data_IF_542444091247
#
_entry.id   IF_542444091247
#
_cell.length_a   1.000
_cell.length_b   1.000
_cell.length_c   1.000
_cell.angle_alpha   90.00
_cell.angle_beta   90.00
_cell.angle_gamma   90.00
#
_symmetry.space_group_name_H-M   'P 1'
#
loop_
_entity.id
_entity.type
_entity.pdbx_description
1 polymer ?
#
# COMPACT_ATOMS: atom_id res chain seq x y z
N UNK A 1 -20.62 -27.10 25.66
CA UNK A 1 -20.91 -25.92 25.60
C UNK A 1 -20.24 -24.49 25.14
N UNK A 2 -21.08 -24.14 24.05
CA UNK A 2 -20.16 -23.90 23.13
C UNK A 2 -19.92 -21.85 23.71
N UNK A 3 -18.37 -21.76 23.37
CA UNK A 3 -18.07 -20.21 23.02
C UNK A 3 -18.45 -19.95 21.60
N UNK A 4 -19.53 -18.84 21.38
CA UNK A 4 -19.57 -18.52 20.54
C UNK A 4 -18.86 -17.23 20.37
N UNK A 5 -17.45 -17.73 19.95
CA UNK A 5 -16.76 -16.49 19.91
C UNK A 5 -16.94 -15.59 18.42
N UNK A 6 -18.22 -14.42 18.74
CA UNK A 6 -18.31 -13.69 17.88
C UNK A 6 -17.39 -12.64 18.08
N UNK A 7 -16.46 -12.56 17.19
CA UNK A 7 -15.95 -11.37 16.91
C UNK A 7 -17.00 -9.83 16.88
N UNK A 8 -16.33 -9.40 18.04
CA UNK A 8 -17.48 -8.13 17.98
C UNK A 8 -17.31 -7.07 16.99
N UNK A 9 -18.32 -6.87 16.38
CA UNK A 9 -18.89 -5.98 15.21
C UNK A 9 -17.93 -5.54 14.51
N UNK A 10 -17.07 -4.83 13.60
CA UNK A 10 -16.57 -4.02 13.33
C UNK A 10 -17.15 -3.00 12.42
N UNK A 11 -18.24 -2.49 13.31
CA UNK A 11 -19.52 -1.45 13.10
C UNK A 11 -19.06 -0.12 13.75
N UNK A 12 -17.91 0.00 14.44
CA UNK A 12 -17.88 1.00 15.47
C UNK A 12 -15.81 1.55 14.51
N UNK A 13 -15.18 1.04 13.93
CA UNK A 13 -14.04 1.37 13.56
C UNK A 13 -14.38 2.33 12.72
N UNK A 14 -13.45 3.87 13.11
CA UNK A 14 -13.52 4.63 12.11
C UNK A 14 -12.66 4.85 11.01
N UNK A 15 -12.80 3.83 9.97
CA UNK A 15 -11.64 3.69 8.86
C UNK A 15 -10.71 4.47 8.43
N UNK A 16 -11.11 5.69 8.75
CA UNK A 16 -10.57 6.97 8.02
C UNK A 16 -9.33 7.04 9.29
N UNK A 17 -10.02 6.86 10.65
CA UNK A 17 -9.42 7.39 12.03
C UNK A 17 -7.92 6.10 12.40
N UNK A 18 -7.99 5.11 11.54
CA UNK A 18 -7.50 3.89 10.82
C UNK A 18 -6.37 3.73 10.53
N UNK A 19 -6.65 4.36 9.57
CA UNK A 19 -5.63 4.96 8.45
C UNK A 19 -4.61 5.93 8.98
N UNK A 20 -4.98 7.07 9.55
CA UNK A 20 -4.83 8.31 10.01
C UNK A 20 -3.47 7.83 11.23
N UNK A 21 -3.69 7.20 11.89
CA UNK A 21 -3.23 7.06 13.06
C UNK A 21 -2.44 5.53 12.98
N UNK A 22 -2.20 4.63 11.98
CA UNK A 22 -1.62 3.67 11.82
C UNK A 22 -1.80 2.60 12.71
N UNK A 23 -0.93 1.76 12.38
CA UNK A 23 -0.77 -0.15 12.50
C UNK A 23 0.31 0.12 13.88
N UNK A 24 1.26 1.05 14.04
CA UNK A 24 2.41 0.96 15.53
C UNK A 24 1.80 0.33 16.38
N UNK A 25 2.24 -0.87 16.82
CA UNK A 25 1.45 -1.51 18.49
C UNK A 25 1.55 -0.79 19.54
N UNK A 26 2.44 0.40 20.07
CA UNK A 26 2.28 1.49 20.44
C UNK A 26 1.29 3.04 20.81
N UNK A 27 1.01 2.95 19.35
CA UNK A 27 -0.65 3.61 19.30
C UNK A 27 -1.75 3.05 19.40
N UNK A 28 -2.09 1.40 19.71
CA UNK A 28 -3.40 1.11 20.14
C UNK A 28 -3.49 1.28 21.44
N UNK A 29 -2.47 2.19 22.15
CA UNK A 29 -3.22 3.19 23.47
C UNK A 29 -3.44 4.41 22.75
N UNK A 30 -4.64 4.64 23.46
CA UNK A 30 -5.07 5.89 23.34
C UNK A 30 -4.67 7.27 23.61
N UNK A 31 -4.39 6.75 24.69
CA UNK A 31 -2.87 7.94 25.46
C UNK A 31 -1.99 8.56 24.82
N UNK A 32 -1.65 7.64 24.20
CA UNK A 32 -0.61 8.02 22.86
C UNK A 32 -0.36 9.14 22.38
N UNK A 33 0.06 10.36 22.30
CA UNK A 33 0.02 11.10 21.29
C UNK A 33 0.82 11.06 19.85
N UNK A 34 -0.26 10.58 19.25
CA UNK A 34 -0.31 10.46 17.54
C UNK A 34 1.46 11.20 17.34
N UNK A 35 1.10 12.20 16.96
CA UNK A 35 2.20 13.33 16.44
C UNK A 35 3.42 13.50 17.25
N UNK A 36 3.22 13.18 18.20
CA UNK A 36 4.56 13.23 19.60
C UNK A 36 5.30 12.19 19.35
N UNK A 37 4.72 10.51 19.25
CA UNK A 37 5.09 9.27 18.76
C UNK A 37 5.82 9.25 17.33
N UNK A 38 5.17 9.71 16.23
CA UNK A 38 6.04 9.65 15.21
C UNK A 38 7.06 11.13 14.86
N UNK A 39 6.79 11.82 15.43
CA UNK A 39 8.19 12.73 15.63
C UNK A 39 9.36 12.28 16.28
N UNK A 40 8.75 11.77 17.69
CA UNK A 40 9.91 11.00 17.99
C UNK A 40 10.62 9.53 17.07
N UNK A 41 9.64 8.60 16.56
CA UNK A 41 10.06 7.97 15.59
C UNK A 41 11.11 8.12 14.50
N UNK A 42 10.32 8.89 13.96
CA UNK A 42 11.25 9.93 12.83
C UNK A 42 12.83 10.09 13.70
N UNK A 43 12.63 11.09 14.25
CA UNK A 43 13.97 11.66 14.93
C UNK A 43 14.76 10.11 15.27
N UNK A 44 14.57 9.24 16.32
CA UNK A 44 15.24 8.00 16.44
C UNK A 44 15.43 7.47 15.50
N UNK A 45 14.95 7.03 13.95
CA UNK A 45 14.83 6.41 12.99
C UNK A 45 16.41 6.83 12.50
N UNK A 46 16.39 8.51 12.00
CA UNK A 46 17.14 8.96 11.50
C UNK A 46 18.54 9.16 12.16
N UNK A 47 18.14 9.03 13.65
CA UNK A 47 19.63 9.14 14.42
C UNK A 47 20.22 7.60 14.32
N UNK A 48 20.03 6.24 15.21
CA UNK A 48 20.22 5.42 14.55
C UNK A 48 19.97 4.39 13.67
N UNK A 49 19.40 4.38 13.14
CA UNK A 49 19.55 2.94 11.85
C UNK A 49 19.96 3.82 10.05
N UNK A 50 19.62 4.90 10.31
CA UNK A 50 20.45 5.43 9.04
C UNK A 50 21.60 5.90 8.86
N UNK A 51 22.07 6.88 10.23
CA UNK A 51 23.51 6.61 10.56
C UNK A 51 24.41 5.88 10.36
N UNK A 52 24.22 4.03 10.94
CA UNK A 52 25.24 3.27 10.97
C UNK A 52 25.16 2.47 9.64
N UNK A 53 23.96 2.85 8.57
CA UNK A 53 23.95 2.19 6.97
C UNK A 53 24.33 3.58 6.66
N UNK A 54 24.11 4.54 5.91
CA UNK A 54 24.38 5.48 5.35
C UNK A 54 25.11 6.34 5.90
N UNK A 55 26.28 7.06 5.10
CA UNK A 55 26.86 8.42 5.86
C UNK A 55 26.49 9.35 5.16
N UNK A 56 25.57 9.58 6.20
CA UNK A 56 24.43 10.66 5.78
C UNK A 56 24.98 12.31 6.51
N UNK A 57 25.41 12.97 5.06
CA UNK A 57 26.20 13.78 5.70
C UNK A 57 25.06 14.93 6.02
N UNK A 58 23.66 15.06 5.39
CA UNK A 58 22.63 15.97 5.76
C UNK A 58 21.34 15.36 6.11
N UNK A 59 21.43 15.39 6.89
CA UNK A 59 19.87 15.00 7.59
C UNK A 59 18.59 15.59 7.16
N UNK A 60 18.70 16.83 6.95
CA UNK A 60 17.37 17.50 6.03
C UNK A 60 17.68 16.85 5.10
N UNK A 61 18.41 16.44 3.95
CA UNK A 61 18.29 15.83 2.73
C UNK A 61 17.13 15.13 2.67
N UNK A 62 17.89 13.76 3.73
CA UNK A 62 16.79 12.88 4.20
C UNK A 62 16.01 12.60 4.68
N UNK A 63 14.94 13.89 5.42
CA UNK A 63 14.25 14.42 5.79
C UNK A 63 13.11 14.67 4.85
N UNK A 64 13.81 14.89 3.76
CA UNK A 64 13.24 15.53 2.43
C UNK A 64 12.97 14.06 1.54
N UNK A 65 13.87 13.38 1.63
CA UNK A 65 13.71 12.03 0.73
C UNK A 65 12.53 11.57 1.65
N UNK A 66 12.53 11.16 2.76
CA UNK A 66 11.46 10.57 3.11
C UNK A 66 9.61 11.18 3.09
N UNK A 67 9.57 12.65 3.01
CA UNK A 67 8.73 13.39 2.60
C UNK A 67 8.51 12.95 1.33
N UNK A 68 9.84 12.91 0.26
CA UNK A 68 9.76 12.74 -1.04
C UNK A 68 8.88 11.37 -1.66
N UNK A 69 9.23 10.11 -0.47
CA UNK A 69 8.86 9.08 -0.95
C UNK A 69 6.82 8.45 -0.25
N UNK A 70 6.88 9.15 0.95
CA UNK A 70 5.46 9.33 1.63
C UNK A 70 4.67 10.46 0.34
N UNK A 71 4.75 10.91 0.00
CA UNK A 71 4.28 11.89 -1.70
C UNK A 71 3.84 10.88 -2.72
N UNK A 72 4.59 9.94 -2.47
CA UNK A 72 4.84 8.78 -3.69
C UNK A 72 4.45 7.36 -3.28
N UNK A 73 3.43 7.48 -1.99
CA UNK A 73 2.89 5.91 -1.89
C UNK A 73 1.89 5.83 -2.79
N UNK A 74 1.69 4.60 -2.96
CA UNK A 74 1.20 3.99 -4.29
C UNK A 74 1.47 4.20 -5.89
N UNK A 75 2.35 4.80 -5.62
CA UNK A 75 2.90 5.07 -7.45
C UNK A 75 4.88 4.25 -7.39
N UNK A 76 4.15 4.40 -8.58
CA UNK A 76 5.65 3.89 -9.71
C UNK A 76 7.12 4.56 -8.85
N UNK A 77 7.81 4.18 -9.09
CA UNK A 77 9.41 4.38 -7.78
C UNK A 77 10.16 5.31 -9.73
N UNK A 78 10.29 6.64 -8.94
CA UNK A 78 11.25 7.76 -9.76
C UNK A 78 12.24 7.69 -9.18
N UNK A 79 13.64 6.96 -9.44
CA UNK A 79 14.92 7.72 -8.74
C UNK A 79 15.14 9.17 -8.55
N UNK A 80 15.09 9.50 -10.08
CA UNK A 80 15.05 11.10 -10.54
C UNK A 80 14.37 11.86 -9.52
N UNK A 81 13.18 11.62 -9.67
CA UNK A 81 11.88 12.85 -8.93
C UNK A 81 12.38 12.97 -7.70
N UNK A 82 12.60 11.29 -6.83
CA UNK A 82 13.11 11.34 -5.40
C UNK A 82 14.51 12.49 -5.58
N UNK A 83 15.16 12.16 -6.29
CA UNK A 83 16.98 12.60 -5.64
C UNK A 83 16.44 14.38 -5.97
N UNK A 84 15.65 14.47 -6.88
CA UNK A 84 15.45 15.80 -7.02
C UNK A 84 14.55 16.31 -5.88
N UNK A 85 13.87 15.96 -5.40
CA UNK A 85 13.07 17.09 -4.33
C UNK A 85 13.75 16.21 -3.19
N UNK A 86 14.60 15.80 -2.95
CA UNK A 86 15.52 15.38 -1.35
C UNK A 86 17.03 16.61 -1.77
N UNK A 87 17.18 17.07 -2.80
CA UNK A 87 18.80 17.75 -3.34
C UNK A 87 19.62 16.81 -3.16
N UNK A 88 19.04 15.38 -3.81
CA UNK A 88 20.95 14.99 -3.93
C UNK A 88 20.81 14.12 -5.19
N UNK A 89 21.87 13.29 -5.74
CA UNK A 89 21.67 12.61 -6.79
C UNK A 89 20.91 11.40 -6.75
N UNK A 90 21.01 10.69 -8.40
CA UNK A 90 20.29 9.54 -7.99
C UNK A 90 20.43 8.24 -7.32
N UNK A 91 22.10 8.03 -7.54
CA UNK A 91 22.30 7.28 -6.57
C UNK A 91 22.49 7.00 -4.80
N UNK A 92 22.51 8.13 -4.71
CA UNK A 92 22.38 8.23 -3.49
C UNK A 92 20.77 8.13 -2.88
N UNK A 93 19.71 8.89 -3.73
CA UNK A 93 18.21 8.22 -3.65
C UNK A 93 18.19 7.11 -3.84
N UNK A 94 18.76 5.97 -4.43
CA UNK A 94 18.46 4.32 -4.67
C UNK A 94 18.84 4.11 -3.63
N UNK A 95 20.03 4.45 -3.25
CA UNK A 95 20.81 3.81 -1.76
C UNK A 95 19.92 4.02 -0.56
N UNK A 96 19.14 4.89 -0.44
CA UNK A 96 18.55 5.64 0.58
C UNK A 96 17.30 4.68 0.79
N UNK A 97 16.80 4.82 -0.24
CA UNK A 97 15.28 3.84 -0.74
C UNK A 97 15.45 2.30 -0.38
N UNK A 98 16.69 1.89 -0.98
CA UNK A 98 17.58 0.42 -0.25
C UNK A 98 17.70 0.18 1.04
N UNK A 99 17.90 1.29 1.87
CA UNK A 99 17.76 1.32 3.38
C UNK A 99 16.35 1.47 3.75
N UNK A 100 15.40 2.51 3.69
CA UNK A 100 14.17 2.70 4.05
C UNK A 100 13.06 1.29 3.64
N UNK A 101 13.42 0.11 2.16
CA UNK A 101 13.13 -0.80 2.51
C UNK A 101 13.84 -1.95 3.10
N UNK A 102 15.34 -2.31 3.41
CA UNK A 102 15.86 -2.96 4.29
C UNK A 102 15.23 -2.95 5.62
N UNK A 103 14.55 -1.64 5.89
CA UNK A 103 14.23 -1.26 7.85
C UNK A 103 13.19 -1.40 7.67
N UNK A 104 12.24 -1.88 6.50
CA UNK A 104 10.64 -2.22 6.78
C UNK A 104 9.82 -0.47 6.34
N UNK A 105 10.45 0.34 6.39
CA UNK A 105 9.56 1.56 6.48
C UNK A 105 8.61 1.54 4.95
N UNK A 106 9.47 1.23 3.65
CA UNK A 106 8.90 1.42 2.53
C UNK A 106 8.64 -0.46 2.06
N UNK A 107 7.67 -0.71 1.31
CA UNK A 107 7.68 -2.36 0.10
C UNK A 107 7.80 -1.34 -0.71
N UNK A 108 8.22 -1.97 -1.76
CA UNK A 108 8.25 -2.33 -3.02
C UNK A 108 7.91 -2.92 -3.72
N UNK A 109 5.92 -3.03 -4.30
CA UNK A 109 5.12 -4.29 -4.81
C UNK A 109 5.90 -4.04 -6.13
N UNK A 110 6.30 -5.23 -6.51
CA UNK A 110 6.44 -5.74 -8.30
C UNK A 110 5.62 -5.80 -8.77
N UNK A 111 5.75 -5.69 -10.40
CA UNK A 111 4.19 -5.87 -11.03
C UNK A 111 4.34 -6.84 -11.54
N UNK A 112 3.17 -7.70 -11.98
CA UNK A 112 3.18 -8.96 -12.35
C UNK A 112 4.12 -9.14 -13.90
N UNK A 113 4.69 -10.36 -14.03
CA UNK A 113 5.61 -10.58 -15.33
C UNK A 113 5.66 -11.91 -15.38
N UNK A 114 4.89 -11.77 -16.80
CA UNK A 114 4.88 -13.09 -17.57
C UNK A 114 5.77 -13.06 -18.87
N UNK A 115 6.60 -14.10 -19.22
CA UNK A 115 7.42 -14.17 -20.64
C UNK A 115 6.90 -14.12 -21.79
N UNK A 116 5.36 -13.69 -21.71
CA UNK A 116 4.47 -13.60 -22.96
C UNK A 116 4.33 -12.71 -23.18
N UNK A 117 4.33 -11.60 -22.05
CA UNK A 117 4.44 -9.96 -22.00
C UNK A 117 5.25 -8.83 -21.80
N UNK A 118 5.77 -8.98 -23.12
CA UNK A 118 7.55 -8.11 -23.20
C UNK A 118 6.87 -6.70 -23.21
N UNK A 119 5.74 -6.14 -22.84
CA UNK A 119 5.39 -4.86 -22.88
C UNK A 119 5.16 -4.61 -21.79
N UNK A 120 5.37 -5.02 -20.34
CA UNK A 120 4.82 -4.40 -19.04
C UNK A 120 5.76 -3.68 -18.61
N UNK A 121 5.36 -2.77 -17.27
CA UNK A 121 6.61 -2.02 -16.64
C UNK A 121 6.96 -2.74 -15.64
N UNK A 122 8.25 -2.78 -15.70
CA UNK A 122 9.00 -3.41 -15.09
C UNK A 122 9.29 -2.73 -13.46
N UNK A 123 9.28 -1.15 -13.63
CA UNK A 123 8.93 -0.50 -12.28
C UNK A 123 8.53 -0.99 -11.29
N UNK A 124 8.79 -1.06 -9.81
CA UNK A 124 7.73 -1.57 -8.96
C UNK A 124 7.25 -0.07 -8.67
N UNK A 125 5.88 -0.49 -8.11
CA UNK A 125 5.43 0.73 -6.83
C UNK A 125 6.24 1.02 -5.39
N UNK A 126 5.97 1.91 -4.60
CA UNK A 126 5.87 2.22 -3.47
C UNK A 126 4.87 2.40 -2.88
N UNK A 127 5.12 1.58 -1.29
CA UNK A 127 4.03 2.04 -0.81
C UNK A 127 5.09 1.78 1.01
N UNK A 128 4.27 2.85 2.14
CA UNK A 128 4.97 2.58 3.24
C UNK A 128 3.92 1.39 3.61
N UNK A 129 4.47 1.31 4.82
CA UNK A 129 3.85 -0.20 5.83
C UNK A 129 3.13 -0.05 6.83
N UNK A 130 3.23 1.66 6.90
CA UNK A 130 2.45 2.27 8.48
C UNK A 130 1.80 3.65 7.14
N UNK A 131 0.72 3.54 7.40
CA UNK A 131 -0.19 4.63 7.12
C UNK A 131 -0.15 5.94 7.67
N UNK A 132 -0.04 5.89 9.49
CA UNK A 132 0.13 6.91 9.95
C UNK A 132 1.47 7.43 10.14
N UNK A 133 2.61 7.04 9.65
CA UNK A 133 3.92 7.38 9.55
C UNK A 133 3.77 8.17 8.14
N UNK A 134 3.08 7.93 6.86
CA UNK A 134 3.57 8.55 5.38
C UNK A 134 1.91 9.57 6.32
N UNK A 135 1.37 9.67 6.85
CA UNK A 135 0.22 10.67 7.23
C UNK A 135 0.92 11.50 7.49
N UNK A 136 1.86 11.34 9.10
CA UNK A 136 2.54 13.10 9.28
C UNK A 136 3.29 13.02 8.60
N UNK A 137 4.52 12.36 7.93
CA UNK A 137 5.37 12.94 7.57
C UNK A 137 4.73 13.84 6.27
N UNK A 138 3.96 13.70 5.53
CA UNK A 138 2.57 14.61 4.87
C UNK A 138 2.29 15.94 5.37
N UNK A 139 1.89 15.97 6.68
CA UNK A 139 1.30 16.88 7.54
C UNK A 139 -0.50 16.85 7.61
N UNK A 140 -0.57 15.53 7.23
CA UNK A 140 -2.12 15.33 7.47
C UNK A 140 -2.42 15.19 8.74
N UNK A 141 -3.17 16.49 10.02
CA UNK A 141 -3.49 16.70 10.76
C UNK A 141 -4.80 15.64 11.76
N UNK A 142 -5.17 15.46 10.56
CA UNK A 142 -6.63 14.66 10.80
C UNK A 142 -7.06 13.65 10.22
N UNK A 143 -7.93 12.84 10.69
CA UNK A 143 -8.75 11.83 9.57
C UNK A 143 -9.34 12.71 8.47
N UNK A 144 -10.15 13.43 8.58
CA UNK A 144 -11.04 14.17 8.39
C UNK A 144 -10.21 14.86 7.15
N UNK A 145 -9.43 15.74 7.66
CA UNK A 145 -8.40 16.29 6.55
C UNK A 145 -7.21 15.48 5.38
N UNK A 146 -7.08 14.05 6.26
CA UNK A 146 -6.75 13.33 5.11
C UNK A 146 -7.68 12.75 4.10
N UNK A 147 -8.99 12.14 4.60
CA UNK A 147 -9.83 11.59 3.54
C UNK A 147 -10.66 12.62 2.59
N UNK A 148 -10.73 14.24 2.94
CA UNK A 148 -10.59 14.93 2.01
C UNK A 148 -9.59 15.91 0.94
N UNK A 149 -8.50 14.64 1.44
CA UNK A 149 -7.40 15.68 0.64
C UNK A 149 -7.13 14.55 -0.31
N UNK A 150 -6.44 15.56 -1.49
CA UNK A 150 -5.53 14.75 -2.56
C UNK A 150 -4.99 13.62 -2.48
N UNK A 151 -4.46 12.87 -1.84
CA UNK A 151 -3.72 11.79 -1.25
C UNK A 151 -5.15 10.96 -0.78
N UNK A 152 -5.73 10.90 -0.21
CA UNK A 152 -7.01 10.43 0.02
C UNK A 152 -7.01 8.83 -0.58
N UNK A 153 -7.04 8.87 -1.76
CA UNK A 153 -6.57 7.38 -2.60
C UNK A 153 -5.38 6.69 -2.42
N UNK A 154 -4.60 7.53 -2.48
CA UNK A 154 -3.39 6.76 -2.39
C UNK A 154 -2.82 6.10 -0.79
N UNK A 155 -3.50 6.55 0.34
CA UNK A 155 -3.35 6.46 1.33
C UNK A 155 -4.28 5.26 1.87
N UNK A 156 -5.09 5.39 0.92
CA UNK A 156 -6.45 4.23 1.21
C UNK A 156 -5.70 3.25 0.29
N UNK A 157 -5.14 3.08 -0.49
CA UNK A 157 -4.51 1.76 -1.65
C UNK A 157 -3.53 1.30 -0.77
N UNK A 158 -2.87 2.53 0.02
CA UNK A 158 -1.48 2.12 0.98
C UNK A 158 -2.13 1.30 2.16
N UNK A 159 -3.31 1.65 2.80
CA UNK A 159 -3.64 0.59 3.78
C UNK A 159 -4.20 -0.90 3.58
N UNK A 160 -4.50 -0.67 2.34
CA UNK A 160 -5.44 -1.89 1.65
C UNK A 160 -4.35 -2.93 1.06
N UNK A 161 -3.07 -2.37 0.26
CA UNK A 161 -2.66 -3.11 0.17
C UNK A 161 -1.46 -3.99 1.09
N UNK A 162 -1.18 -3.22 2.35
CA UNK A 162 -0.54 -3.71 3.30
C UNK A 162 -1.80 -4.25 4.40
N UNK A 163 -2.73 -4.33 4.14
CA UNK A 163 -3.63 -5.18 5.14
C UNK A 163 -3.66 -6.90 4.15
N UNK A 164 -3.66 -6.34 3.01
CA UNK A 164 -4.17 -7.89 1.79
C UNK A 164 -3.06 -8.65 2.27
N UNK A 165 -1.71 -7.73 2.23
CA UNK A 165 -0.60 -8.84 2.23
C UNK A 165 -0.42 -9.23 3.46
N UNK A 166 -0.64 -8.48 4.62
CA UNK A 166 -0.38 -9.02 6.26
C UNK A 166 -1.07 -10.69 6.57
N UNK A 167 -2.71 -10.45 6.20
CA UNK A 167 -3.52 -11.48 6.01
C UNK A 167 -2.93 -12.63 5.01
N UNK A 168 -2.34 -12.17 4.23
CA UNK A 168 -2.16 -13.33 3.05
C UNK A 168 -0.76 -13.79 3.83
N UNK A 169 0.57 -13.24 4.01
CA UNK A 169 1.59 -13.93 4.80
C UNK A 169 0.77 -14.61 6.33
N UNK A 170 -0.04 -13.88 7.18
CA UNK A 170 -0.58 -14.78 8.23
C UNK A 170 -1.22 -16.05 8.03
N UNK A 171 -1.97 -15.97 6.89
CA UNK A 171 -2.19 -17.29 6.53
C UNK A 171 -1.43 -18.35 5.48
N UNK A 172 -0.07 -18.58 6.26
CA UNK A 172 1.22 -18.49 5.46
C UNK A 172 1.13 -18.77 3.90
N UNK A 173 0.82 -17.42 3.42
CA UNK A 173 1.29 -17.21 2.02
C UNK A 173 2.40 -16.68 1.72
N UNK A 174 3.02 -16.34 0.46
CA UNK A 174 4.28 -15.66 0.21
C UNK A 174 4.38 -14.42 -0.52
N UNK A 175 4.55 -13.48 0.12
CA UNK A 175 4.64 -12.11 -0.26
C UNK A 175 5.06 -11.86 -2.01
N UNK A 176 5.93 -12.53 -2.36
CA UNK A 176 6.19 -12.78 -3.67
C UNK A 176 5.61 -13.09 -4.64
N UNK A 177 4.37 -13.65 -3.92
CA UNK A 177 3.11 -13.91 -5.31
C UNK A 177 1.79 -12.90 -4.97
N UNK A 178 2.11 -11.17 -4.51
CA UNK A 178 1.47 -10.28 -4.51
C UNK A 178 2.21 -9.15 -5.05
N UNK A 179 1.21 -9.27 -6.39
CA UNK A 179 1.86 -8.16 -7.45
C UNK A 179 0.88 -7.12 -7.76
N UNK A 180 1.24 -6.15 -8.75
CA UNK A 180 -0.04 -5.41 -9.58
C UNK A 180 0.60 -5.46 -10.68
N UNK A 181 -0.45 -5.03 -11.71
CA UNK A 181 -0.61 -5.05 -13.21
C UNK A 181 -0.03 -3.79 -13.57
N UNK A 182 0.66 -3.25 -14.72
CA UNK A 182 0.45 -2.16 -15.84
C UNK A 182 0.99 -2.58 -16.76
N UNK A 183 0.47 -2.10 -18.04
CA UNK A 183 1.01 -1.92 -19.17
C UNK A 183 1.35 -1.03 -20.09
N UNK A 184 2.02 -0.80 -20.91
CA UNK A 184 2.24 0.28 -22.17
C UNK A 184 1.07 0.93 -22.36
N UNK A 185 -0.23 0.78 -22.11
CA UNK A 185 -1.26 1.16 -22.22
C UNK A 185 -1.67 1.76 -21.08
N UNK A 186 -1.09 2.13 -19.97
CA UNK A 186 -1.61 2.34 -19.32
C UNK A 186 -2.45 1.54 -18.42
N UNK A 187 -3.21 0.69 -19.10
CA UNK A 187 -4.21 -0.20 -18.10
C UNK A 187 -3.75 -0.98 -16.75
N UNK A 188 -4.16 -0.75 -16.01
CA UNK A 188 -3.55 -1.44 -14.53
C UNK A 188 -4.47 -1.85 -13.55
N UNK A 189 -4.36 -3.19 -12.74
CA UNK A 189 -4.52 -3.60 -11.56
C UNK A 189 -3.88 -3.25 -10.32
N UNK A 190 -4.56 -2.71 -9.47
CA UNK A 190 -4.08 -2.68 -7.88
C UNK A 190 -3.23 -3.55 -7.82
N UNK A 191 -4.02 -5.08 -7.33
CA UNK A 191 -3.22 -6.05 -6.76
C UNK A 191 -3.66 -7.63 -8.11
N UNK A 192 -2.89 -7.97 -8.11
CA UNK A 192 -2.86 -9.21 -8.34
C UNK A 192 -2.65 -10.58 -7.18
N UNK A 193 -2.79 -11.32 -6.89
CA UNK A 193 -2.76 -12.39 -5.98
C UNK A 193 -2.46 -14.05 -6.95
N UNK A 194 -1.08 -14.13 -7.01
CA UNK A 194 -1.31 -15.56 -7.90
C UNK A 194 -0.87 -17.39 -6.69
N UNK A 195 -1.79 -17.62 -7.52
CA UNK A 195 -1.92 -19.25 -6.85
C UNK A 195 -1.21 -19.94 -7.79
N UNK A 196 -0.14 -20.53 -8.01
CA UNK A 196 -0.10 -21.40 -9.18
C UNK A 196 0.03 -20.18 -10.38
N UNK A 197 -0.53 -21.05 -11.52
CA UNK A 197 -1.02 -20.49 -12.27
C UNK A 197 -2.60 -19.69 -12.65
N UNK A 198 -3.13 -19.62 -11.31
CA UNK A 198 -4.66 -19.03 -11.50
C UNK A 198 -3.92 -17.36 -10.88
N UNK A 199 -4.33 -16.60 -11.76
CA UNK A 199 -4.60 -15.17 -11.35
C UNK A 199 -5.74 -14.66 -10.61
N UNK A 200 -6.10 -13.80 -9.07
CA UNK A 200 -6.76 -13.27 -8.70
C UNK A 200 -6.81 -11.76 -8.92
N UNK A 201 -7.28 -10.97 -9.36
CA UNK A 201 -6.64 -9.50 -9.73
C UNK A 201 -8.49 -9.02 -8.53
N UNK A 202 -7.70 -7.92 -8.00
CA UNK A 202 -8.00 -7.09 -7.01
C UNK A 202 -8.13 -5.90 -7.33
N UNK A 203 -9.23 -5.03 -7.08
CA UNK A 203 -9.05 -3.58 -7.54
C UNK A 203 -9.77 -2.92 -6.40
N UNK A 204 -8.96 -1.94 -5.78
CA UNK A 204 -9.05 -0.87 -4.79
C UNK A 204 -9.95 0.66 -4.91
N UNK A 205 -11.03 0.74 -4.71
CA UNK A 205 -11.49 1.69 -4.49
C UNK A 205 -12.34 2.07 -2.48
N UNK A 206 -12.08 3.89 -2.94
CA UNK A 206 -12.67 4.56 -1.57
C UNK A 206 -14.20 4.55 -1.91
N UNK A 207 -14.60 4.30 -3.16
CA UNK A 207 -16.17 4.38 -2.73
C UNK A 207 -17.02 3.59 -2.26
N UNK A 208 -18.59 3.73 -1.67
CA UNK A 208 -19.05 2.50 -0.84
C UNK A 208 -19.71 1.60 -2.16
N UNK A 209 -19.78 2.68 -3.11
CA UNK A 209 -20.40 1.48 -4.42
C UNK A 209 -19.57 1.56 -5.79
N UNK A 210 -19.81 0.21 -6.01
CA UNK A 210 -18.67 -0.35 -6.96
C UNK A 210 -19.44 -0.73 -8.50
N UNK A 211 -19.22 -0.39 -9.59
CA UNK A 211 -19.82 -0.65 -10.76
C UNK A 211 -19.18 -2.04 -11.73
N UNK A 212 -19.55 -2.39 -12.51
CA UNK A 212 -18.71 -3.17 -13.67
C UNK A 212 -17.21 -2.29 -14.04
N UNK A 213 -17.42 -1.25 -14.41
CA UNK A 213 -16.59 -0.21 -14.54
C UNK A 213 -15.36 -0.36 -14.10
N UNK A 214 -15.59 -0.56 -12.74
CA UNK A 214 -14.47 -0.18 -11.94
C UNK A 214 -13.82 -1.71 -12.28
N UNK A 215 -13.84 -3.19 -12.54
CA UNK A 215 -12.93 -4.00 -13.19
C UNK A 215 -13.01 -4.48 -14.47
N UNK A 216 -13.32 -3.61 -15.56
CA UNK A 216 -12.88 -3.22 -16.71
C UNK A 216 -11.84 -3.61 -17.27
N UNK A 217 -10.49 -3.05 -16.36
CA UNK A 217 -9.23 -3.62 -16.61
C UNK A 217 -8.96 -5.04 -16.34
N UNK A 218 -9.75 -5.78 -15.93
CA UNK A 218 -9.65 -7.65 -15.51
C UNK A 218 -9.24 -8.44 -16.59
N UNK A 219 -10.13 -7.62 -17.99
CA UNK A 219 -9.91 -8.60 -18.96
C UNK A 219 -8.79 -8.88 -19.74
N UNK A 220 -7.88 -7.70 -19.85
CA UNK A 220 -5.72 -7.76 -20.04
C UNK A 220 -5.55 -8.91 -19.09
N UNK A 221 -5.87 -9.45 -18.25
CA UNK A 221 -5.18 -10.64 -17.80
C UNK A 221 -5.84 -11.94 -18.65
N UNK A 222 -6.79 -11.88 -20.15
CA UNK A 222 -7.45 -13.44 -20.31
C UNK A 222 -6.12 -12.84 -21.05
N UNK A 223 -4.83 -12.07 -21.97
CA UNK A 223 -4.12 -12.04 -22.65
C UNK A 223 -2.62 -12.57 -21.95
N UNK A 224 -2.57 -12.70 -20.83
CA UNK A 224 -1.44 -12.96 -20.45
C UNK A 224 -1.05 -14.47 -20.12
N UNK A 225 -0.56 -15.20 -20.91
CA UNK A 225 0.01 -16.43 -21.82
C UNK A 225 -0.80 -17.55 -21.20
N UNK A 226 -0.09 -18.07 -20.42
CA UNK A 226 -0.37 -19.74 -19.94
C UNK A 226 -1.32 -19.71 -18.53
N UNK A 227 -1.80 -18.59 -17.72
CA UNK A 227 -2.53 -18.21 -16.27
C UNK A 227 -4.30 -18.41 -16.80
N UNK A 228 -4.48 -19.03 -15.70
CA UNK A 228 -5.83 -18.50 -15.95
C UNK A 228 -6.53 -17.48 -14.55
N UNK A 229 -7.78 -16.93 -14.58
CA UNK A 229 -8.05 -15.87 -14.08
C UNK A 229 -9.16 -16.35 -13.23
N UNK A 230 -8.77 -16.40 -11.58
CA UNK A 230 -9.29 -16.93 -10.70
C UNK A 230 -10.56 -15.58 -10.56
N UNK A 231 -11.40 -16.20 -9.01
CA UNK A 231 -11.92 -15.32 -8.44
C UNK A 231 -11.47 -13.87 -8.64
N UNK A 232 -12.31 -12.59 -8.79
CA UNK A 232 -11.61 -11.24 -8.79
C UNK A 232 -12.45 -10.48 -7.29
N UNK A 233 -11.72 -9.24 -6.43
CA UNK A 233 -12.71 -8.66 -6.00
C UNK A 233 -12.49 -7.13 -6.15
N UNK A 234 -13.43 -6.58 -5.41
CA UNK A 234 -13.02 -5.05 -5.45
C UNK A 234 -13.34 -4.73 -3.98
N UNK A 235 -11.80 -4.43 -3.49
CA UNK A 235 -12.13 -3.95 -1.98
C UNK A 235 -12.66 -2.54 -2.10
N UNK A 236 -13.11 -2.34 -1.09
CA UNK A 236 -14.13 -0.73 -1.06
C UNK A 236 -14.63 -0.53 0.25
N UNK A 237 -15.42 0.15 0.71
CA UNK A 237 -15.95 1.02 1.87
C UNK A 237 -17.58 0.40 1.85
N UNK A 238 -17.65 -0.55 0.92
CA UNK A 238 -19.03 -1.41 1.23
C UNK A 238 -19.36 -1.75 2.44
N UNK A 239 -20.84 -1.55 3.17
CA UNK A 239 -20.96 -2.37 4.12
C UNK A 239 -20.94 -4.04 4.44
N UNK A 240 -21.37 -4.48 3.29
CA UNK A 240 -21.51 -6.27 2.82
C UNK A 240 -21.09 -6.20 1.63
N UNK A 241 -20.47 -7.52 1.56
CA UNK A 241 -20.04 -7.95 0.24
C UNK A 241 -21.31 -8.06 -0.64
N UNK A 242 -20.98 -7.82 -2.02
CA UNK A 242 -21.81 -8.25 -3.64
C UNK A 242 -21.56 -8.50 -4.46
N UNK A 243 -22.07 -8.81 -5.49
CA UNK A 243 -21.63 -9.09 -6.64
C UNK A 243 -21.25 -7.84 -7.61
N UNK A 244 -19.95 -7.78 -7.92
CA UNK A 244 -20.06 -6.71 -9.51
C UNK A 244 -20.32 -7.76 -10.91
N UNK A 245 -19.61 -8.95 -10.81
CA UNK A 245 -19.59 -9.47 -11.96
C UNK A 245 -20.06 -11.24 -11.92
N UNK A 246 -20.22 -11.91 -12.54
CA UNK A 246 -20.41 -13.48 -12.02
C UNK A 246 -19.11 -14.07 -11.26
N UNK A 247 -18.00 -13.50 -11.29
CA UNK A 247 -16.62 -14.08 -10.71
C UNK A 247 -16.02 -13.08 -9.88
N UNK A 248 -16.79 -12.10 -10.17
CA UNK A 248 -15.69 -10.59 -9.15
C UNK A 248 -17.23 -10.21 -8.10
N UNK A 249 -16.09 -10.06 -6.84
CA UNK A 249 -17.22 -9.50 -5.64
C UNK A 249 -16.49 -7.95 -5.22
N UNK A 250 -17.64 -6.86 -4.59
CA UNK A 250 -17.68 -6.46 -3.85
C UNK A 250 -17.33 -6.67 -2.50
N UNK A 251 -15.72 -6.52 -2.03
CA UNK A 251 -15.55 -7.11 -0.12
C UNK A 251 -15.21 -5.65 0.42
N UNK A 252 -15.75 -5.55 1.79
CA UNK A 252 -15.83 -4.52 2.36
C UNK A 252 -14.15 -4.38 2.94
N UNK A 253 -13.53 -3.28 3.04
CA UNK A 253 -12.49 -3.07 3.59
C UNK A 253 -12.06 -3.76 4.68
N UNK A 254 -13.16 -3.74 6.08
CA UNK A 254 -12.86 -4.23 6.74
C UNK A 254 -12.81 -5.81 7.43
N UNK A 255 -13.14 -6.53 6.22
CA UNK A 255 -13.21 -7.85 6.44
C UNK A 255 -12.16 -8.53 5.60
N UNK A 256 -10.57 -8.01 5.13
CA UNK A 256 -9.19 -8.26 5.11
C UNK A 256 -8.33 -8.69 5.72
#
# INVERSE_FOLDING_TARGET
VGDDGRCESSENLDLWATIHRGSMPRLMDPSVSWDAFYTGYVRTYLERDVRDLITVKDEASFYHFLVACAARTGRLVNHSDLARDAGVDTKTAQSWLSVLRASGVVRLLRPFWSNATKRLTKTPKLYFTDTGLACHLLGWSSPETLRRGAMAGHVFETFVVGEVIKSYLNAGGDARNVHFYRDARQREIDLIIQEGRVLHPVEIKTSATVTREAVAGFSVLNDVGDYDVGAGAVICQTREPYPVTATVKAVPVWSI
#
